data_IF_353257236729
#
_entry.id   IF_353257236729
#
_cell.length_a   1.000
_cell.length_b   1.000
_cell.length_c   1.000
_cell.angle_alpha   90.00
_cell.angle_beta   90.00
_cell.angle_gamma   90.00
#
_symmetry.space_group_name_H-M   'P 1'
#
loop_
_entity.id
_entity.type
_entity.pdbx_description
1 polymer ?
#
# COMPACT_ATOMS: atom_id res chain seq x y z
N UNK A 1 -69.05 -25.17 8.71
CA UNK A 1 -68.51 -24.31 7.38
C UNK A 1 -67.31 -23.68 7.95
N UNK A 2 -66.05 -24.76 8.35
CA UNK A 2 -64.89 -23.84 9.06
C UNK A 2 -64.24 -23.09 8.38
N UNK A 3 -63.82 -21.85 8.75
CA UNK A 3 -62.59 -21.11 8.22
C UNK A 3 -61.44 -21.36 8.73
N UNK A 4 -60.32 -21.80 7.62
CA UNK A 4 -59.03 -21.67 8.02
C UNK A 4 -58.59 -20.46 7.97
N UNK A 5 -56.97 -20.39 9.43
CA UNK A 5 -56.51 -19.08 9.45
C UNK A 5 -55.56 -19.03 8.55
N UNK A 6 -55.52 -18.15 7.36
CA UNK A 6 -54.35 -17.86 6.60
C UNK A 6 -53.29 -17.79 7.46
N UNK A 7 -51.81 -18.58 7.24
CA UNK A 7 -50.43 -18.32 7.34
C UNK A 7 -49.74 -17.75 6.66
N UNK A 8 -49.50 -16.44 7.17
CA UNK A 8 -48.66 -15.33 6.45
C UNK A 8 -47.05 -15.47 6.78
N UNK A 9 -46.27 -16.17 5.83
CA UNK A 9 -45.01 -15.96 5.99
C UNK A 9 -44.21 -15.20 5.73
N UNK A 10 -43.28 -15.21 7.37
CA UNK A 10 -42.51 -14.18 7.49
C UNK A 10 -41.59 -13.63 6.08
N UNK A 11 -41.67 -12.48 6.01
CA UNK A 11 -41.31 -11.33 5.02
C UNK A 11 -39.44 -11.33 5.41
N UNK A 12 -38.72 -11.76 5.05
CA UNK A 12 -36.78 -11.57 4.90
C UNK A 12 -37.11 -10.17 4.71
N UNK A 13 -36.81 -9.07 5.86
CA UNK A 13 -36.61 -7.80 5.98
C UNK A 13 -35.05 -8.28 5.57
N UNK A 14 -34.56 -8.02 3.94
CA UNK A 14 -33.29 -8.59 3.63
C UNK A 14 -32.90 -6.57 4.29
N UNK A 15 -31.84 -6.40 5.15
CA UNK A 15 -31.65 -4.93 5.67
C UNK A 15 -30.52 -4.39 4.33
N UNK A 16 -31.23 -3.52 4.20
CA UNK A 16 -30.31 -2.94 2.84
C UNK A 16 -29.42 -2.22 4.02
N UNK A 17 -28.04 -2.51 3.80
CA UNK A 17 -27.16 -1.92 4.62
C UNK A 17 -26.72 -0.25 3.99
N UNK A 18 -27.33 0.63 5.25
CA UNK A 18 -27.19 1.81 4.87
C UNK A 18 -25.84 2.40 4.32
N UNK A 19 -26.34 2.99 3.41
CA UNK A 19 -24.93 3.92 2.68
C UNK A 19 -24.54 5.00 3.80
N UNK A 20 -23.27 4.96 4.05
CA UNK A 20 -22.69 5.96 4.99
C UNK A 20 -23.39 7.63 4.55
N UNK A 21 -24.13 7.88 5.03
CA UNK A 21 -24.39 9.84 4.35
C UNK A 21 -23.09 10.44 4.37
N UNK A 22 -22.92 10.75 3.33
CA UNK A 22 -21.57 11.84 2.95
C UNK A 22 -21.54 12.67 4.45
N UNK A 23 -20.54 12.83 5.02
CA UNK A 23 -20.40 13.84 6.56
C UNK A 23 -19.25 14.85 6.12
N UNK A 24 -19.89 15.64 4.58
CA UNK A 24 -19.14 16.68 4.21
C UNK A 24 -19.79 18.02 3.39
N UNK A 25 -20.10 18.51 4.54
CA UNK A 25 -20.13 20.44 4.21
C UNK A 25 -19.59 20.82 3.06
N UNK A 26 -20.12 21.43 1.50
CA UNK A 26 -18.98 21.55 0.52
C UNK A 26 -18.23 22.58 0.76
N UNK A 27 -18.13 23.42 2.00
CA UNK A 27 -16.98 23.93 2.24
C UNK A 27 -15.56 23.46 2.84
N UNK A 28 -15.58 21.76 2.92
CA UNK A 28 -14.31 21.50 3.95
C UNK A 28 -13.96 20.55 3.36
N UNK A 29 -14.13 19.87 1.74
CA UNK A 29 -14.00 19.04 0.86
C UNK A 29 -12.42 18.91 0.61
N UNK A 30 -11.68 20.31 1.32
CA UNK A 30 -10.03 20.31 0.93
C UNK A 30 -8.85 19.58 1.74
N UNK A 31 -9.58 19.67 3.13
CA UNK A 31 -8.89 18.80 4.06
C UNK A 31 -8.74 17.82 4.16
N UNK A 32 -10.02 16.08 4.14
CA UNK A 32 -9.50 14.55 3.23
C UNK A 32 -8.27 14.72 1.85
N UNK A 33 -8.26 16.19 0.88
CA UNK A 33 -7.59 15.77 -0.13
C UNK A 33 -6.40 15.87 0.66
N UNK A 34 -5.81 17.30 1.25
CA UNK A 34 -4.56 17.29 2.01
C UNK A 34 -4.18 16.53 2.83
N UNK A 35 -5.09 15.94 4.07
CA UNK A 35 -4.66 14.38 4.12
C UNK A 35 -4.08 13.01 3.66
N UNK A 36 -5.16 13.32 2.58
CA UNK A 36 -4.09 11.87 1.31
C UNK A 36 -3.12 12.23 0.93
N UNK A 37 -3.06 13.53 0.60
CA UNK A 37 -1.58 13.64 -0.46
C UNK A 37 -0.21 14.15 0.55
N UNK A 38 -0.37 14.48 2.00
CA UNK A 38 0.00 14.57 3.37
C UNK A 38 0.23 13.09 4.10
N UNK A 39 -0.47 11.96 3.59
CA UNK A 39 -0.40 10.88 3.20
C UNK A 39 0.93 9.99 2.84
N UNK A 40 0.64 10.51 1.24
CA UNK A 40 1.29 10.27 0.65
C UNK A 40 2.88 10.64 0.39
N UNK A 41 2.87 12.17 1.03
CA UNK A 41 4.15 12.44 1.56
C UNK A 41 4.87 11.74 2.54
N UNK A 42 3.99 11.65 3.42
CA UNK A 42 4.55 10.41 4.79
C UNK A 42 5.43 8.84 4.56
N UNK A 43 4.45 8.45 3.27
CA UNK A 43 4.97 7.00 2.90
C UNK A 43 6.35 7.22 1.94
N UNK A 44 6.36 8.27 1.30
CA UNK A 44 7.56 8.90 0.86
C UNK A 44 8.49 9.24 1.16
N UNK A 45 8.36 9.80 2.28
CA UNK A 45 9.43 10.26 3.54
C UNK A 45 9.83 9.11 4.07
N UNK A 46 9.01 8.06 4.42
CA UNK A 46 9.41 6.35 4.80
C UNK A 46 10.35 5.80 4.19
N UNK A 47 9.99 5.66 2.81
CA UNK A 47 10.79 5.15 1.76
C UNK A 47 12.54 5.96 1.91
N UNK A 48 12.34 6.93 1.59
CA UNK A 48 13.79 7.65 1.90
C UNK A 48 14.41 7.64 2.87
N UNK A 49 13.95 7.32 3.98
CA UNK A 49 14.14 6.82 5.62
C UNK A 49 14.84 5.92 5.05
N UNK A 50 14.21 5.02 4.72
CA UNK A 50 14.33 3.32 4.54
C UNK A 50 15.36 3.02 3.19
N UNK A 51 16.12 3.76 2.04
CA UNK A 51 16.93 4.30 1.18
C UNK A 51 17.73 4.46 2.00
N UNK A 52 18.06 5.58 3.22
CA UNK A 52 19.18 6.02 3.82
C UNK A 52 19.76 4.95 4.86
N UNK A 53 19.00 4.11 5.28
CA UNK A 53 19.75 2.95 6.06
C UNK A 53 20.29 1.76 5.09
N UNK A 54 19.34 1.88 3.73
CA UNK A 54 20.10 0.66 2.84
C UNK A 54 21.43 0.48 2.44
N UNK A 55 22.80 0.86 2.47
CA UNK A 55 23.81 0.99 2.93
C UNK A 55 24.63 0.12 3.90
N UNK A 56 23.58 -0.17 4.97
CA UNK A 56 24.26 -0.78 6.34
C UNK A 56 23.54 -1.81 6.18
N UNK A 57 22.16 -1.65 5.74
CA UNK A 57 21.33 -2.90 6.65
C UNK A 57 20.47 -3.59 5.02
N UNK A 58 20.29 -4.85 4.76
CA UNK A 58 19.74 -5.55 3.77
C UNK A 58 18.34 -5.50 3.88
N UNK A 59 17.35 -5.88 2.56
CA UNK A 59 16.04 -5.33 2.88
C UNK A 59 15.13 -6.34 3.98
N UNK A 60 15.88 -7.25 4.08
CA UNK A 60 15.00 -8.11 4.59
C UNK A 60 15.06 -7.99 6.52
N UNK A 61 16.03 -7.06 7.01
CA UNK A 61 16.19 -6.37 8.35
C UNK A 61 15.40 -4.76 8.10
N UNK A 62 15.71 -4.54 6.84
CA UNK A 62 15.24 -3.26 6.59
C UNK A 62 13.22 -3.15 6.98
N UNK A 63 12.84 -3.68 6.28
CA UNK A 63 11.84 -4.86 6.67
C UNK A 63 11.68 -4.56 8.02
N UNK A 64 12.19 -5.45 8.30
CA UNK A 64 11.94 -5.86 10.14
C UNK A 64 11.94 -4.87 11.08
N UNK A 65 12.71 -3.22 11.03
CA UNK A 65 12.89 -2.22 11.48
C UNK A 65 11.86 -1.62 11.10
N UNK A 66 10.97 -1.23 9.87
CA UNK A 66 9.91 -0.68 9.49
C UNK A 66 8.83 -0.83 10.20
N UNK A 67 8.90 -2.64 10.46
CA UNK A 67 7.47 -3.12 11.33
C UNK A 67 7.68 -2.94 12.44
N UNK A 68 8.60 -3.55 13.38
CA UNK A 68 8.81 -3.50 14.89
C UNK A 68 8.93 -2.25 15.08
N UNK A 69 9.50 -1.27 14.36
CA UNK A 69 9.23 0.05 15.25
C UNK A 69 7.99 0.47 14.68
N UNK A 70 7.07 0.63 13.34
CA UNK A 70 5.25 0.00 13.56
C UNK A 70 4.52 -0.56 14.57
N UNK A 71 5.06 -1.68 14.77
CA UNK A 71 4.33 -2.30 16.07
C UNK A 71 4.26 -1.05 17.51
N UNK A 72 5.56 -0.93 17.47
CA UNK A 72 5.60 0.33 18.84
C UNK A 72 3.94 1.16 18.80
N UNK A 73 4.23 2.24 17.91
CA UNK A 73 2.56 3.12 17.75
C UNK A 73 1.47 2.20 17.54
N UNK A 74 1.74 1.13 16.85
CA UNK A 74 -0.16 0.07 16.53
C UNK A 74 -0.16 -0.40 18.01
N UNK A 75 0.70 -0.97 19.03
CA UNK A 75 0.37 -1.27 20.25
C UNK A 75 0.00 -0.39 21.23
N UNK A 76 0.36 0.87 21.50
CA UNK A 76 0.12 1.82 22.13
C UNK A 76 -1.20 2.89 21.51
N UNK A 77 -1.66 2.86 20.14
CA UNK A 77 -2.82 2.86 19.62
C UNK A 77 -3.74 1.73 19.95
N UNK A 78 -3.69 1.13 19.59
CA UNK A 78 -4.61 -0.30 19.87
C UNK A 78 -5.06 -0.32 21.42
N UNK A 79 -4.24 -0.22 22.13
CA UNK A 79 -4.21 -0.56 23.62
C UNK A 79 -4.81 0.89 24.32
N UNK A 80 -4.72 2.19 23.65
CA UNK A 80 -5.65 3.40 23.54
C UNK A 80 -6.85 3.01 23.26
N UNK A 81 -7.11 2.47 22.03
CA UNK A 81 -8.98 2.37 21.62
C UNK A 81 -9.42 1.42 22.19
N UNK A 82 -8.26 0.42 22.57
CA UNK A 82 -9.70 -0.53 23.51
C UNK A 82 -10.29 -1.94 22.60
N UNK A 83 -9.82 -1.91 21.19
CA UNK A 83 -9.87 -2.31 20.25
C UNK A 83 -10.29 -3.76 20.34
N UNK A 84 -11.30 -4.73 20.25
CA UNK A 84 -10.86 -6.21 20.17
C UNK A 84 -9.97 -7.14 19.10
N UNK A 85 -9.98 -8.43 19.86
CA UNK A 85 -9.09 -8.88 18.93
C UNK A 85 -10.29 -9.71 17.64
N UNK A 86 -9.15 -10.26 16.85
CA UNK A 86 -10.51 -10.58 15.43
C UNK A 86 -10.75 -12.08 16.20
N UNK A 87 -11.85 -12.35 15.86
CA UNK A 87 -12.82 -13.76 15.67
C UNK A 87 -11.91 -15.03 15.12
N UNK A 88 -11.46 -16.17 15.57
CA UNK A 88 -10.13 -17.00 14.97
C UNK A 88 -10.19 -17.74 13.76
N UNK A 89 -11.19 -17.38 13.22
CA UNK A 89 -11.90 -17.88 11.89
C UNK A 89 -11.04 -16.82 11.05
N UNK A 90 -10.95 -15.58 11.24
CA UNK A 90 -10.28 -14.07 10.47
C UNK A 90 -8.51 -14.96 10.67
N UNK A 91 -7.85 -15.09 11.34
CA UNK A 91 -6.83 -15.21 11.75
C UNK A 91 -5.55 -16.20 10.50
N UNK A 92 -6.46 -16.94 9.75
CA UNK A 92 -5.98 -17.39 8.17
C UNK A 92 -5.79 -16.43 7.04
N UNK A 93 -6.84 -15.28 7.36
CA UNK A 93 -7.00 -14.15 6.42
C UNK A 93 -5.87 -13.08 6.64
N UNK A 94 -5.61 -12.84 8.03
CA UNK A 94 -4.65 -12.06 8.53
C UNK A 94 -3.14 -12.54 8.29
N UNK A 95 -2.77 -14.10 8.54
CA UNK A 95 -1.64 -14.65 8.16
C UNK A 95 -1.42 -14.64 7.00
N UNK A 96 -2.08 -14.95 6.05
CA UNK A 96 -1.75 -15.30 4.53
C UNK A 96 -1.61 -13.16 3.87
N UNK A 97 -2.75 -12.20 4.49
CA UNK A 97 -2.00 -11.21 3.70
C UNK A 97 -1.05 -10.30 4.63
N UNK A 98 -0.39 -10.63 5.66
CA UNK A 98 0.38 -10.25 6.39
C UNK A 98 2.21 -11.30 5.58
N UNK A 99 1.63 -12.01 5.52
CA UNK A 99 2.42 -12.94 4.50
C UNK A 99 3.15 -12.14 2.85
N UNK A 100 1.85 -12.04 2.38
CA UNK A 100 2.01 -11.34 1.14
C UNK A 100 2.30 -9.98 1.17
N UNK A 101 2.09 -9.13 2.32
CA UNK A 101 2.59 -7.83 2.79
C UNK A 101 3.97 -7.95 3.29
N UNK A 102 4.95 -9.32 3.57
CA UNK A 102 6.04 -9.31 3.89
C UNK A 102 6.85 -9.14 2.60
N UNK A 103 6.39 -10.01 2.11
CA UNK A 103 6.96 -10.20 0.39
C UNK A 103 6.64 -9.28 -0.50
N UNK A 104 5.62 -8.23 -0.05
CA UNK A 104 5.71 -7.20 -1.41
C UNK A 104 6.61 -6.11 -1.08
N UNK A 105 6.58 -5.78 0.72
CA UNK A 105 7.62 -5.26 1.48
C UNK A 105 9.11 -4.88 1.25
N UNK A 106 9.27 -6.61 1.49
CA UNK A 106 10.65 -7.02 0.83
C UNK A 106 11.42 -6.97 0.25
N UNK A 107 10.63 -7.30 -0.84
CA UNK A 107 10.64 -7.29 -2.31
C UNK A 107 10.91 -5.36 -3.09
N UNK A 108 10.09 -4.52 -2.49
CA UNK A 108 10.01 -2.91 -2.59
C UNK A 108 11.60 -2.26 -1.70
N UNK A 109 11.74 -2.65 -0.90
CA UNK A 109 12.41 -2.48 -0.06
C UNK A 109 14.19 -2.91 -0.62
N UNK A 110 14.31 -4.09 -1.49
CA UNK A 110 15.11 -4.32 -2.33
C UNK A 110 15.16 -3.85 -3.25
N UNK A 111 13.99 -3.06 -4.14
CA UNK A 111 14.36 -2.40 -5.02
C UNK A 111 14.81 -0.93 -4.86
N UNK A 112 14.36 -0.60 -3.62
CA UNK A 112 14.88 0.72 -3.13
C UNK A 112 16.38 0.64 -2.98
N UNK A 113 17.09 -0.33 -2.59
CA UNK A 113 18.64 -0.51 -2.56
C UNK A 113 19.14 -0.42 -3.69
N UNK A 114 18.36 -0.78 -4.93
CA UNK A 114 19.22 -0.50 -6.35
C UNK A 114 18.72 0.24 -6.91
N UNK A 115 17.99 0.89 -6.99
CA UNK A 115 17.03 2.38 -7.70
C UNK A 115 16.81 3.65 -6.87
N UNK A 116 16.72 4.48 -7.99
CA UNK A 116 16.48 5.68 -7.55
C UNK A 116 14.80 6.05 -6.89
N UNK A 117 14.84 6.65 -5.68
CA UNK A 117 13.50 6.67 -5.06
C UNK A 117 12.38 7.13 -6.05
N UNK A 118 12.69 8.08 -7.22
CA UNK A 118 10.78 7.97 -8.14
C UNK A 118 11.00 7.12 -8.68
N UNK A 119 12.24 6.10 -9.31
CA UNK A 119 11.84 5.10 -9.80
C UNK A 119 11.40 4.24 -9.36
N UNK A 120 11.57 3.73 -8.49
CA UNK A 120 11.15 2.71 -7.52
C UNK A 120 9.31 3.31 -6.80
N UNK A 121 9.13 4.41 -6.75
CA UNK A 121 7.88 4.71 -6.36
C UNK A 121 6.85 5.05 -7.46
N UNK A 122 7.59 5.28 -8.88
CA UNK A 122 6.80 5.48 -10.08
C UNK A 122 6.02 3.31 -10.21
N UNK A 123 7.12 2.75 -10.05
CA UNK A 123 6.99 1.21 -10.42
C UNK A 123 5.57 0.92 -9.17
N UNK A 124 5.74 0.95 -7.81
CA UNK A 124 5.20 0.98 -6.84
C UNK A 124 3.25 1.39 -7.93
N UNK A 125 3.23 2.49 -8.60
CA UNK A 125 2.12 2.77 -8.58
C UNK A 125 1.31 1.50 -10.20
N UNK A 126 2.49 0.72 -10.54
CA UNK A 126 1.69 -0.35 -11.33
C UNK A 126 0.49 -1.14 -10.03
N UNK A 127 0.82 -1.01 -9.06
CA UNK A 127 -0.13 -2.32 -8.17
C UNK A 127 -1.80 -1.59 -8.73
N UNK A 128 -2.41 -0.37 -8.16
CA UNK A 128 -3.98 -0.25 -9.38
C UNK A 128 -4.45 -1.34 -10.40
N UNK A 129 -3.40 -1.25 -11.27
CA UNK A 129 -3.71 -2.10 -12.00
C UNK A 129 -3.94 -3.70 -11.83
N UNK A 130 -3.14 -4.26 -10.93
CA UNK A 130 -3.16 -5.09 -10.85
C UNK A 130 -4.26 -6.00 -9.80
N UNK A 131 -4.62 -4.63 -8.93
CA UNK A 131 -6.10 -4.79 -7.71
C UNK A 131 -6.83 -4.68 -8.62
N UNK A 132 -7.10 -4.08 -10.06
CA UNK A 132 -7.75 -4.11 -10.35
C UNK A 132 -8.43 -5.99 -11.50
N UNK A 133 -6.79 -6.22 -11.71
CA UNK A 133 -7.27 -7.78 -12.34
C UNK A 133 -7.64 -8.64 -11.47
N UNK A 134 -6.71 -8.54 -10.34
CA UNK A 134 -7.31 -9.74 -9.00
C UNK A 134 -8.50 -9.62 -8.28
N UNK A 135 -9.32 -8.15 -8.07
CA UNK A 135 -10.63 -7.80 -8.03
C UNK A 135 -11.94 -8.79 -9.15
N UNK A 136 -11.25 -8.25 -10.25
CA UNK A 136 -11.97 -9.31 -11.46
C UNK A 136 -12.39 -10.97 -11.55
N UNK A 137 -10.82 -11.24 -11.18
CA UNK A 137 -10.46 -12.75 -11.00
C UNK A 137 -11.06 -13.51 -9.76
N UNK A 138 -10.69 -12.85 -8.68
CA UNK A 138 -11.38 -13.17 -7.41
C UNK A 138 -12.86 -12.72 -6.79
N UNK A 139 -13.38 -11.58 -7.14
CA UNK A 139 -14.56 -10.76 -7.00
C UNK A 139 -15.64 -11.36 -8.47
N UNK A 140 -14.73 -12.15 -9.26
CA UNK A 140 -15.99 -11.76 -10.33
C UNK A 140 -16.72 -10.68 -11.22
N UNK A 141 -15.97 -9.68 -10.70
CA UNK A 141 -16.17 -8.27 -11.38
C UNK A 141 -16.02 -8.46 -12.81
N UNK A 142 -16.87 -7.90 -14.26
CA UNK A 142 -16.79 -7.51 -15.13
C UNK A 142 -15.60 -6.71 -15.56
N UNK A 143 -14.99 -6.78 -15.90
CA UNK A 143 -13.79 -5.76 -16.61
C UNK A 143 -14.36 -4.62 -17.49
N UNK A 144 -14.12 -3.39 -17.29
CA UNK A 144 -14.58 -2.37 -18.24
C UNK A 144 -13.38 -2.67 -19.45
N UNK A 145 -13.82 -1.92 -20.44
CA UNK A 145 -12.93 -1.49 -21.14
C UNK A 145 -11.76 -0.32 -20.57
N UNK A 146 -11.46 0.24 -19.91
CA UNK A 146 -11.06 1.44 -19.07
C UNK A 146 -10.04 0.41 -18.32
N UNK A 147 -10.78 -0.91 -17.53
CA UNK A 147 -9.85 -1.87 -17.12
C UNK A 147 -8.26 -1.92 -18.17
N UNK A 148 -9.19 -2.50 -18.94
CA UNK A 148 -7.74 -3.18 -20.21
C UNK A 148 -7.02 -1.61 -20.99
N UNK A 149 -7.42 -0.82 -21.33
CA UNK A 149 -6.40 0.48 -21.84
C UNK A 149 -5.63 0.85 -20.39
N UNK A 150 -6.05 0.94 -18.93
CA UNK A 150 -5.28 0.84 -17.69
C UNK A 150 -4.03 -0.02 -17.83
N UNK A 151 -4.34 -1.27 -18.04
CA UNK A 151 -3.09 -2.60 -18.11
C UNK A 151 -1.96 -2.12 -19.01
N UNK A 152 -2.90 -1.77 -20.57
CA UNK A 152 -1.80 -1.28 -21.39
C UNK A 152 -0.77 -0.11 -21.30
N UNK A 153 -1.18 0.56 -20.88
CA UNK A 153 -0.48 2.09 -20.25
C UNK A 153 0.53 1.75 -19.26
N UNK A 154 -0.29 0.55 -18.09
CA UNK A 154 1.02 0.62 -16.85
C UNK A 154 1.61 -0.53 -17.49
N UNK A 155 2.06 -1.38 -18.35
CA UNK A 155 2.67 -2.24 -18.59
C UNK A 155 3.48 -1.74 -20.12
N UNK A 156 2.87 -0.66 -20.81
CA UNK A 156 3.92 0.28 -21.56
C UNK A 156 4.68 1.02 -20.73
N UNK A 157 4.14 1.80 -19.25
CA UNK A 157 5.00 2.33 -18.63
C UNK A 157 6.79 1.96 -17.97
N UNK A 158 6.03 0.48 -17.46
CA UNK A 158 6.86 -0.96 -16.96
C UNK A 158 8.04 -0.88 -18.31
N UNK A 159 7.47 -1.23 -19.33
CA UNK A 159 8.18 -1.65 -20.71
C UNK A 159 9.28 -1.15 -21.13
N UNK A 160 8.75 0.86 -20.64
CA UNK A 160 9.59 1.85 -21.00
C UNK A 160 10.94 2.17 -19.87
N UNK A 161 10.79 1.78 -18.88
CA UNK A 161 11.65 1.31 -17.53
C UNK A 161 12.06 0.47 -17.39
N UNK A 162 12.23 -0.88 -18.11
CA UNK A 162 12.76 -2.41 -18.52
C UNK A 162 13.60 -2.12 -19.40
N UNK A 163 13.49 -1.23 -20.88
CA UNK A 163 13.99 -1.86 -21.66
C UNK A 163 15.71 -1.33 -22.01
N UNK A 164 15.86 0.08 -21.09
CA UNK A 164 16.79 0.59 -21.11
C UNK A 164 18.03 -0.57 -20.56
N UNK A 165 17.33 -0.91 -19.63
CA UNK A 165 17.97 -1.81 -18.47
C UNK A 165 18.32 -3.05 -18.79
N UNK A 166 16.90 -3.97 -19.95
CA UNK A 166 17.56 -5.43 -20.30
C UNK A 166 18.54 -5.25 -21.26
N UNK A 167 18.96 -4.21 -22.29
CA UNK A 167 20.64 -4.54 -22.61
C UNK A 167 21.38 -4.29 -22.24
N UNK A 168 21.42 -4.27 -21.26
CA UNK A 168 22.80 -4.55 -20.16
C UNK A 168 23.05 -6.24 -19.39
N UNK A 169 23.75 -6.40 -19.57
CA UNK A 169 23.89 -7.51 -18.62
C UNK A 169 24.15 -7.39 -17.26
N UNK A 170 23.83 -8.27 -16.51
CA UNK A 170 24.64 -7.92 -15.10
C UNK A 170 23.97 -6.93 -14.23
N UNK A 171 23.21 -6.39 -15.14
CA UNK A 171 22.80 -4.79 -14.11
C UNK A 171 21.86 -4.81 -13.18
N UNK A 172 22.32 -4.15 -12.10
CA UNK A 172 21.62 -4.31 -10.36
C UNK A 172 20.00 -3.64 -11.15
N UNK A 173 20.03 -3.10 -11.95
CA UNK A 173 18.59 -1.74 -11.82
C UNK A 173 17.67 -2.63 -12.46
N UNK A 174 18.06 -3.77 -13.25
CA UNK A 174 17.20 -4.56 -13.81
C UNK A 174 16.53 -5.19 -12.92
N UNK A 175 17.18 -5.93 -11.87
CA UNK A 175 16.87 -6.60 -10.71
C UNK A 175 16.12 -6.15 -10.28
N UNK A 176 16.00 -4.55 -9.19
CA UNK A 176 15.47 -3.80 -8.84
C UNK A 176 14.39 -3.37 -9.68
N UNK A 177 13.81 -3.30 -10.68
CA UNK A 177 12.64 -2.83 -11.20
C UNK A 177 11.81 -4.03 -11.22
N UNK A 178 12.35 -5.40 -11.46
CA UNK A 178 11.56 -6.65 -11.56
C UNK A 178 11.64 -7.06 -10.00
N UNK A 179 11.91 -6.57 -8.95
CA UNK A 179 11.75 -6.30 -7.37
C UNK A 179 10.68 -5.40 -6.99
N UNK A 180 10.37 -4.32 -8.00
CA UNK A 180 9.73 -3.36 -7.79
C UNK A 180 8.35 -3.96 -8.44
N UNK A 181 7.91 -4.79 -9.43
CA UNK A 181 7.35 -5.06 -10.02
C UNK A 181 6.63 -6.11 -9.70
N UNK A 182 7.40 -7.42 -8.85
CA UNK A 182 6.96 -8.30 -7.65
C UNK A 182 6.49 -7.20 -6.98
N UNK A 183 6.96 -6.61 -6.17
CA UNK A 183 6.31 -6.43 -5.09
C UNK A 183 5.34 -5.42 -5.74
N UNK A 184 4.27 -5.09 -6.55
CA UNK A 184 2.79 -4.26 -6.84
C UNK A 184 2.14 -5.31 -7.47
N UNK A 185 2.81 -6.60 -8.06
CA UNK A 185 1.47 -7.64 -7.68
C UNK A 185 0.96 -8.35 -6.31
N UNK A 186 2.19 -8.58 -5.48
CA UNK A 186 1.90 -9.22 -4.35
C UNK A 186 1.58 -8.09 -3.19
N UNK A 187 1.43 -6.38 -3.28
CA UNK A 187 0.79 -5.91 -3.31
C UNK A 187 -0.98 -5.43 -3.32
N UNK A 188 -1.08 -5.87 -4.44
CA UNK A 188 -2.25 -5.97 -5.08
C UNK A 188 -2.90 -7.36 -3.96
N UNK A 189 -2.53 -8.18 -4.02
CA UNK A 189 -2.68 -9.57 -3.26
C UNK A 189 -3.48 -8.88 -1.54
N UNK A 190 -2.71 -8.27 -1.57
CA UNK A 190 -2.14 -7.59 -0.16
C UNK A 190 -3.88 -6.69 0.14
N UNK A 191 -4.14 -5.97 -1.01
CA UNK A 191 -5.05 -4.76 -1.33
C UNK A 191 -6.48 -5.43 -1.16
N UNK A 192 -6.56 -6.65 -1.92
CA UNK A 192 -7.96 -7.40 -2.55
C UNK A 192 -8.53 -7.78 -0.66
N UNK A 193 -7.52 -8.44 0.13
CA UNK A 193 -7.66 -8.93 1.38
C UNK A 193 -8.01 -7.77 2.19
N UNK A 194 -7.08 -7.17 2.16
CA UNK A 194 -7.09 -5.65 3.20
C UNK A 194 -9.20 -5.45 3.06
N UNK A 195 -9.56 -5.44 1.66
CA UNK A 195 -11.58 -4.95 1.80
C UNK A 195 -11.95 -6.10 1.88
N UNK A 196 -11.90 -7.22 2.10
CA UNK A 196 -12.25 -8.70 2.85
C UNK A 196 -12.24 -8.29 4.72
N UNK A 197 -11.33 -7.85 4.65
CA UNK A 197 -10.81 -7.58 6.57
C UNK A 197 -11.33 -6.55 6.77
N UNK A 198 -11.22 -5.34 6.31
CA UNK A 198 -11.74 -4.13 6.59
C UNK A 198 -13.44 -4.39 6.95
N UNK A 199 -14.06 -5.01 6.61
CA UNK A 199 -16.00 -5.49 6.67
C UNK A 199 -16.08 -6.13 8.30
N UNK A 200 -14.96 -6.87 8.55
CA UNK A 200 -15.43 -7.54 9.21
C UNK A 200 -14.49 -7.30 10.99
N UNK A 201 -13.50 -6.51 10.70
CA UNK A 201 -12.32 -6.27 11.92
C UNK A 201 -12.42 -5.01 11.74
N UNK A 202 -11.89 -4.14 13.37
CA UNK A 202 -11.39 -2.79 13.37
C UNK A 202 -10.10 -2.72 13.03
N UNK A 203 -10.06 -1.44 12.53
CA UNK A 203 -9.15 -0.35 12.23
C UNK A 203 -7.77 -0.07 12.68
N UNK A 204 -8.07 -0.52 13.77
CA UNK A 204 -7.13 -0.97 14.87
C UNK A 204 -6.37 -1.98 14.80
N UNK A 205 -7.45 -3.10 15.39
CA UNK A 205 -6.69 -4.08 14.93
C UNK A 205 -6.18 -5.22 13.80
N UNK A 206 -6.69 -3.89 12.69
CA UNK A 206 -5.88 -4.77 11.56
C UNK A 206 -4.56 -3.88 11.48
N UNK A 207 -4.31 -2.69 11.89
CA UNK A 207 -3.20 -1.91 12.23
C UNK A 207 -2.23 -2.96 13.38
N UNK A 208 -2.93 -3.03 14.22
CA UNK A 208 -2.01 -3.97 15.24
C UNK A 208 -1.62 -5.26 14.44
N UNK A 209 -2.53 -6.07 14.06
CA UNK A 209 -1.91 -7.08 13.89
C UNK A 209 -0.70 -7.22 12.06
N UNK A 210 -0.89 -5.98 11.35
CA UNK A 210 -0.36 -6.02 10.36
C UNK A 210 1.12 -5.39 10.58
N UNK A 211 1.63 -5.27 12.02
CA UNK A 211 2.97 -4.65 12.15
C UNK A 211 3.36 -6.04 13.36
N UNK A 212 2.57 -6.52 13.55
CA UNK A 212 2.49 -7.80 14.31
C UNK A 212 3.23 -9.12 14.26
N UNK A 213 2.42 -9.11 13.21
CA UNK A 213 2.90 -10.79 12.27
C UNK A 213 3.89 -10.40 11.50
N UNK A 214 3.99 -9.83 10.94
CA UNK A 214 5.41 -9.31 10.29
C UNK A 214 6.14 -9.47 11.30
N UNK A 215 6.67 -8.49 11.94
CA UNK A 215 7.82 -8.59 12.97
C UNK A 215 7.85 -10.10 13.86
N UNK A 216 6.88 -10.84 13.73
CA UNK A 216 7.10 -12.10 14.77
C UNK A 216 7.28 -13.31 13.49
N UNK A 217 7.35 -13.01 12.20
CA UNK A 217 7.55 -13.79 11.57
C UNK A 217 9.16 -13.46 10.92
N UNK A 218 9.14 -12.05 10.56
CA UNK A 218 10.71 -12.00 10.28
C UNK A 218 11.72 -11.94 11.56
N UNK A 219 11.53 -12.25 12.77
CA UNK A 219 12.16 -12.23 13.51
C UNK A 219 13.04 -13.18 13.27
N UNK A 220 12.88 -14.37 13.12
CA UNK A 220 13.78 -15.89 12.81
C UNK A 220 14.56 -15.35 11.32
N UNK A 221 14.14 -14.69 10.06
CA UNK A 221 14.58 -14.78 9.15
C UNK A 221 15.59 -13.82 9.30
N UNK A 222 15.55 -12.39 10.01
CA UNK A 222 16.10 -11.68 10.39
C UNK A 222 17.61 -11.60 11.30
N UNK A 223 17.41 -12.52 11.95
CA UNK A 223 18.62 -13.23 12.55
C UNK A 223 19.75 -13.91 12.20
N UNK A 224 19.68 -14.47 10.92
CA UNK A 224 20.91 -15.09 9.89
C UNK A 224 21.68 -14.09 9.37
N UNK A 225 20.37 -12.92 8.75
CA UNK A 225 21.27 -11.83 7.84
C UNK A 225 21.20 -10.70 9.03
N UNK A 226 21.51 -10.58 10.30
CA UNK A 226 21.52 -9.39 11.22
C UNK A 226 23.20 -9.00 11.19
N UNK A 227 23.04 -7.37 10.63
CA UNK A 227 24.23 -6.23 10.78
C UNK A 227 23.78 -5.66 12.39
N UNK A 228 25.01 -5.65 12.68
CA UNK A 228 24.79 -5.01 14.11
C UNK A 228 24.18 -3.33 15.03
N UNK A 229 22.87 -3.01 15.16
CA UNK A 229 22.81 -2.04 15.11
C UNK A 229 23.35 -0.88 15.86
N UNK A 230 23.44 -0.03 14.81
CA UNK A 230 24.11 1.62 15.00
C UNK A 230 22.90 2.37 16.50
N UNK A 231 23.74 2.73 16.86
CA UNK A 231 22.69 3.73 18.05
C UNK A 231 22.54 5.08 17.11
N UNK A 232 23.09 5.65 16.22
CA UNK A 232 23.00 6.73 15.11
C UNK A 232 21.83 6.54 14.43
N UNK A 233 21.40 5.36 14.14
CA UNK A 233 20.48 5.03 12.72
C UNK A 233 18.80 4.77 14.06
N UNK A 234 19.04 4.78 15.01
CA UNK A 234 17.56 4.31 15.92
C UNK A 234 16.43 5.46 15.78
N UNK A 235 17.14 6.89 15.41
CA UNK A 235 16.24 8.05 14.96
C UNK A 235 15.16 7.51 13.58
N UNK A 236 16.10 7.30 12.71
CA UNK A 236 15.66 6.79 11.46
C UNK A 236 14.45 5.70 11.59
N UNK A 237 15.04 4.36 11.76
CA UNK A 237 14.35 3.36 12.26
C UNK A 237 12.82 3.71 12.95
N UNK A 238 13.02 4.65 14.12
CA UNK A 238 11.85 4.89 14.97
C UNK A 238 10.96 5.72 14.05
N UNK A 239 11.30 7.27 12.90
CA UNK A 239 10.47 7.81 12.08
C UNK A 239 10.02 7.15 10.98
N UNK A 240 11.41 5.85 10.58
CA UNK A 240 10.23 5.27 9.56
C UNK A 240 8.96 4.20 10.03
N UNK A 241 8.61 3.94 11.35
CA UNK A 241 7.73 3.15 11.98
C UNK A 241 6.52 4.67 11.67
N UNK A 242 7.00 5.71 12.67
CA UNK A 242 6.25 6.57 12.65
C UNK A 242 5.60 7.60 11.28
N UNK A 243 6.25 7.58 10.13
CA UNK A 243 5.88 7.97 8.96
C UNK A 243 5.09 6.68 8.25
N UNK A 244 5.14 5.81 8.28
CA UNK A 244 4.07 4.90 7.70
C UNK A 244 2.84 4.40 8.78
N UNK A 245 2.96 4.86 10.15
CA UNK A 245 1.69 4.99 10.91
C UNK A 245 0.85 5.97 10.71
N UNK A 246 1.59 7.70 10.45
CA UNK A 246 0.98 8.61 9.65
C UNK A 246 0.02 8.69 8.65
N UNK A 247 0.91 8.21 8.00
CA UNK A 247 0.61 7.56 6.12
C UNK A 247 -0.76 7.07 5.83
N UNK A 248 -0.79 5.77 6.70
CA UNK A 248 -2.08 5.16 6.89
C UNK A 248 -2.99 5.53 7.78
N UNK A 249 -3.11 6.19 8.22
CA UNK A 249 -4.18 7.09 9.22
C UNK A 249 -4.49 7.98 8.89
N UNK A 250 -3.80 8.90 8.12
CA UNK A 250 -3.99 9.70 6.92
C UNK A 250 -5.08 9.72 5.66
N UNK A 251 -4.16 8.38 5.36
CA UNK A 251 -5.02 8.18 3.73
C UNK A 251 -6.46 7.61 4.01
N UNK A 252 -6.08 6.66 5.70
CA UNK A 252 -7.53 5.93 6.01
C UNK A 252 -8.87 6.88 6.02
N UNK A 253 -8.08 8.06 6.74
CA UNK A 253 -8.76 9.21 7.58
C UNK A 253 -9.50 9.39 5.88
N UNK A 254 -8.81 9.82 5.28
CA UNK A 254 -9.32 10.51 3.77
C UNK A 254 -10.37 9.75 3.32
N UNK A 255 -10.01 8.57 3.19
CA UNK A 255 -11.27 7.57 2.45
C UNK A 255 -12.61 7.09 3.15
N UNK A 256 -12.16 8.01 4.59
CA UNK A 256 -13.67 7.90 5.20
C UNK A 256 -14.17 9.53 4.81
N UNK A 257 -13.98 10.24 4.48
CA UNK A 257 -14.95 11.62 4.18
C UNK A 257 -15.10 11.73 2.88
N UNK A 258 -13.72 11.19 2.35
CA UNK A 258 -14.63 11.02 0.55
C UNK A 258 -14.39 9.92 -0.13
N UNK A 259 -15.25 10.12 -1.21
CA UNK A 259 -14.83 8.88 -2.12
C UNK A 259 -14.36 8.53 -2.69
N UNK A 260 -13.21 6.92 -2.67
CA UNK A 260 -11.97 7.05 -3.24
C UNK A 260 -11.58 7.34 -4.55
N UNK A 261 -12.21 7.86 -5.65
CA UNK A 261 -12.26 8.38 -6.66
C UNK A 261 -11.57 9.74 -6.74
N UNK A 262 -12.03 10.31 -5.56
CA UNK A 262 -11.43 11.74 -5.60
C UNK A 262 -10.39 11.58 -4.76
N UNK A 263 -9.65 10.92 -3.59
CA UNK A 263 -8.79 10.96 -2.70
C UNK A 263 -7.45 10.12 -3.48
N UNK A 264 -7.88 8.82 -4.40
CA UNK A 264 -6.91 8.15 -5.38
C UNK A 264 -6.17 9.08 -6.21
N UNK A 265 -6.34 10.35 -6.76
CA UNK A 265 -5.22 10.97 -7.00
C UNK A 265 -4.23 11.73 -6.72
N UNK A 266 -5.12 11.77 -5.13
CA UNK A 266 -3.83 12.14 -4.17
C UNK A 266 -2.70 11.38 -4.12
N UNK A 267 -2.77 10.19 -4.22
CA UNK A 267 -1.83 9.20 -3.94
C UNK A 267 -0.25 9.83 -5.07
N UNK A 268 -1.11 10.37 -6.08
CA UNK A 268 0.24 10.05 -7.21
C UNK A 268 0.67 11.63 -6.94
N UNK A 269 0.99 12.50 -6.28
CA UNK A 269 1.63 13.28 -5.27
C UNK A 269 2.79 12.99 -5.04
N UNK A 270 2.78 11.50 -3.87
CA UNK A 270 4.08 11.17 -4.03
C UNK A 270 5.04 10.75 -5.08
N UNK A 271 4.62 10.76 -6.08
CA UNK A 271 5.81 10.75 -7.40
C UNK A 271 6.44 12.37 -7.43
N UNK A 272 5.62 13.26 -6.66
CA UNK A 272 6.58 14.81 -6.92
C UNK A 272 8.05 14.95 -5.64
N UNK A 273 6.71 14.20 -4.19
CA UNK A 273 8.21 13.80 -3.06
C UNK A 273 8.94 12.78 -3.47
N UNK A 274 9.00 12.02 -4.37
CA UNK A 274 9.37 10.85 -4.30
C UNK A 274 10.76 11.70 -5.16
N UNK A 275 10.73 12.54 -6.29
CA UNK A 275 11.36 13.50 -6.80
C UNK A 275 12.65 14.05 -6.25
N UNK A 276 11.77 15.48 -5.44
CA UNK A 276 12.24 16.22 -4.51
C UNK A 276 13.12 15.51 -3.77
N UNK A 277 12.57 14.23 -2.73
CA UNK A 277 13.46 13.53 -1.67
C UNK A 277 14.50 12.64 -1.94
N UNK A 278 14.30 12.14 -3.54
CA UNK A 278 15.52 11.61 -3.99
C UNK A 278 16.30 12.75 -4.44
N UNK A 279 16.26 14.17 -5.06
CA UNK A 279 17.19 14.96 -5.52
C UNK A 279 17.89 15.66 -4.35
N UNK A 280 16.99 15.73 -3.20
CA UNK A 280 17.76 16.67 -1.49
C UNK A 280 18.38 15.95 -0.70
N UNK A 281 18.01 14.24 -0.71
CA UNK A 281 18.76 13.61 0.04
C UNK A 281 19.87 12.92 -0.11
N UNK A 282 19.78 12.25 -1.73
CA UNK A 282 20.22 11.41 -2.03
C UNK A 282 21.10 11.85 -3.56
N UNK A 283 20.78 12.67 -4.34
CA UNK A 283 21.38 14.28 -5.22
C UNK A 283 20.50 13.05 -6.47
N UNK A 284 19.48 12.09 -6.19
CA UNK A 284 19.43 11.74 -8.45
C UNK A 284 18.16 12.70 -8.47
N UNK A 285 18.64 12.99 -9.43
CA UNK A 285 17.88 13.94 -11.01
C UNK A 285 17.23 12.69 -11.50
N UNK A 286 15.88 12.68 -12.12
CA UNK A 286 14.92 11.65 -12.94
C UNK A 286 15.46 11.68 -13.65
N UNK A 287 15.62 10.39 -14.87
CA UNK A 287 15.81 10.60 -16.18
C UNK A 287 14.76 10.60 -16.87
N UNK A 288 14.68 11.47 -18.49
CA UNK A 288 13.80 11.06 -19.13
C UNK A 288 12.84 9.89 -19.30
N UNK A 289 13.64 8.82 -19.30
CA UNK A 289 13.22 7.70 -19.33
C UNK A 289 12.15 7.31 -18.22
N UNK A 290 12.67 7.91 -16.90
CA UNK A 290 12.23 7.64 -15.41
C UNK A 290 10.87 8.56 -15.49
N UNK A 291 10.38 9.58 -15.77
CA UNK A 291 9.15 10.57 -16.36
C UNK A 291 8.63 9.98 -17.20
N UNK A 292 8.71 9.44 -18.56
CA UNK A 292 8.42 8.84 -19.29
C UNK A 292 7.28 7.52 -18.67
N UNK A 293 7.96 6.82 -18.11
CA UNK A 293 7.72 5.51 -17.44
C UNK A 293 6.78 6.36 -16.65
N UNK A 294 7.14 6.75 -15.32
CA UNK A 294 5.93 7.65 -14.46
C UNK A 294 4.65 8.16 -15.07
N UNK A 295 5.02 8.95 -15.93
CA UNK A 295 4.08 9.83 -16.95
C UNK A 295 3.00 8.92 -17.54
N UNK A 296 3.15 7.40 -18.25
CA UNK A 296 2.20 6.40 -18.92
C UNK A 296 2.07 5.63 -17.84
N UNK A 297 2.47 5.23 -16.38
CA UNK A 297 1.59 4.56 -15.52
C UNK A 297 0.25 5.64 -14.65
N UNK A 298 0.84 7.00 -14.22
CA UNK A 298 -0.16 7.47 -13.69
C UNK A 298 -0.99 8.03 -14.66
N UNK A 299 -0.95 8.32 -16.43
CA UNK A 299 -1.99 7.96 -16.87
C UNK A 299 -3.08 6.70 -17.09
N UNK A 300 -2.58 5.45 -17.28
CA UNK A 300 -3.19 4.29 -16.81
C UNK A 300 -4.16 4.09 -15.95
N UNK A 301 -3.42 4.72 -14.84
CA UNK A 301 -4.00 4.82 -13.19
C UNK A 301 -5.26 5.69 -13.42
N UNK A 302 -4.94 6.67 -14.19
CA UNK A 302 -6.10 8.12 -13.92
C UNK A 302 -7.38 7.60 -14.80
N UNK A 303 -6.69 6.30 -15.92
CA UNK A 303 -8.03 5.96 -16.05
C UNK A 303 -8.89 5.33 -15.46
N UNK A 304 -8.28 4.18 -14.60
CA UNK A 304 -9.61 3.55 -13.86
C UNK A 304 -10.27 4.63 -12.84
N UNK A 305 -10.38 6.01 -12.89
CA UNK A 305 -11.44 6.69 -12.40
C UNK A 305 -12.39 7.17 -13.03
N UNK A 306 -12.29 6.78 -14.55
CA UNK A 306 -13.21 7.12 -15.77
C UNK A 306 -14.38 5.88 -15.47
N UNK A 307 -15.02 5.84 -14.37
CA UNK A 307 -16.36 4.65 -14.59
C UNK A 307 -17.40 5.19 -15.35
#
# INVERSE_FOLDING_TARGET
MSSVPDRGAPGAVVGTAATPAPLSSPGHAWLPLLAAALGAAAFVSMDATIKSLAPRYGAVQLTFFRFAAGLVFALAIWAWMRSPMPARDQWRLHALRCGLLLLSLTSYFHALTLLPLAQAVAMSYTAPIFISLLAMLVLGERPTRWIWLSLVFGLAGAGVALWPELQKAGNPRLEGLLAAAFASVTFSGVMVLARVQAQRDSLWTILLLQNLLPTLLLAAPVAWVWQPLQPSDLPAIVLSGALATVGLLAITWAFRHLEASRVAPMEYTGLVWAGLLGYALFGEVPTATTLASAALIVAGCLLLLRR
#
